data_IF_758100342440
#
_entry.id   IF_758100342440
#
_cell.length_a   1.000
_cell.length_b   1.000
_cell.length_c   1.000
_cell.angle_alpha   90.00
_cell.angle_beta   90.00
_cell.angle_gamma   90.00
#
_symmetry.space_group_name_H-M   'P 1'
#
loop_
_entity.id
_entity.type
_entity.pdbx_description
1 polymer ?
#
# COMPACT_ATOMS: atom_id res chain seq x y z
N UNK A 1 -26.16 15.68 -21.22
CA UNK A 1 -25.59 15.93 -19.88
C UNK A 1 -25.07 14.57 -19.35
N UNK A 2 -23.84 14.79 -19.56
CA UNK A 2 -23.05 13.17 -19.77
C UNK A 2 -22.34 13.04 -17.99
N UNK A 3 -22.72 12.11 -17.68
CA UNK A 3 -21.72 11.85 -16.07
C UNK A 3 -20.74 10.63 -16.62
N UNK A 4 -19.16 11.22 -16.40
CA UNK A 4 -18.22 10.47 -17.16
C UNK A 4 -17.47 9.85 -15.92
N UNK A 5 -17.26 8.67 -15.76
CA UNK A 5 -16.12 8.14 -15.06
C UNK A 5 -14.75 7.87 -15.75
N UNK A 6 -13.83 8.69 -15.52
CA UNK A 6 -12.24 8.40 -15.70
C UNK A 6 -11.61 7.84 -14.42
N UNK A 7 -10.80 7.28 -14.59
CA UNK A 7 -9.82 5.96 -14.07
C UNK A 7 -8.43 6.04 -14.61
N UNK A 8 -7.84 6.04 -13.69
CA UNK A 8 -5.90 5.10 -13.79
C UNK A 8 -5.85 4.13 -13.38
N UNK A 9 -5.10 3.14 -13.62
CA UNK A 9 -4.28 2.42 -12.83
C UNK A 9 -2.41 2.59 -13.05
N UNK A 10 -2.25 2.26 -11.35
CA UNK A 10 -0.62 2.67 -11.19
C UNK A 10 -0.47 1.50 -10.20
N UNK A 11 1.24 1.66 -10.13
CA UNK A 11 1.69 1.09 -9.35
C UNK A 11 2.27 1.95 -7.89
N UNK A 12 2.65 1.04 -6.56
CA UNK A 12 3.04 2.10 -5.82
C UNK A 12 4.54 2.84 -5.86
N UNK A 13 4.29 3.19 -7.14
CA UNK A 13 6.17 3.96 -8.01
C UNK A 13 5.54 4.49 -9.13
N UNK A 14 4.42 5.07 -9.49
CA UNK A 14 2.84 5.66 -10.06
C UNK A 14 3.54 5.55 -11.49
N UNK A 15 3.49 3.66 -11.84
CA UNK A 15 4.02 3.24 -13.18
C UNK A 15 2.54 3.01 -13.52
N UNK A 16 2.27 3.58 -14.61
CA UNK A 16 1.26 2.81 -14.96
C UNK A 16 0.79 1.22 -15.40
N UNK A 17 -0.42 0.83 -15.27
CA UNK A 17 -0.75 -0.61 -15.15
C UNK A 17 -1.56 -0.74 -16.67
N UNK A 18 -1.35 -1.35 -17.79
CA UNK A 18 -1.98 -1.76 -18.70
C UNK A 18 -2.79 -3.19 -18.53
N UNK A 19 -3.58 -3.47 -18.91
CA UNK A 19 -4.56 -4.46 -19.31
C UNK A 19 -5.27 -4.89 -17.56
N UNK A 20 -5.39 -3.75 -16.79
CA UNK A 20 -6.41 -4.05 -15.41
C UNK A 20 -7.05 -4.54 -15.80
N UNK A 21 -7.68 -5.63 -15.66
CA UNK A 21 -9.29 -5.58 -15.49
C UNK A 21 -10.31 -4.70 -14.51
N UNK A 22 -10.96 -4.04 -15.27
CA UNK A 22 -11.94 -3.11 -13.88
C UNK A 22 -13.75 -3.35 -14.17
N UNK A 23 -14.35 -4.44 -13.25
CA UNK A 23 -15.18 -4.63 -13.67
C UNK A 23 -16.45 -3.72 -12.90
N UNK A 24 -17.17 -3.69 -13.03
CA UNK A 24 -17.83 -2.44 -12.53
C UNK A 24 -19.34 -2.80 -12.55
N UNK A 25 -20.16 -2.64 -11.40
CA UNK A 25 -21.40 -3.22 -11.13
C UNK A 25 -21.86 -1.58 -10.26
N UNK A 26 -23.28 -1.43 -10.85
CA UNK A 26 -23.84 -0.39 -9.92
C UNK A 26 -25.07 -1.06 -9.61
N UNK A 27 -25.63 -0.63 -8.47
CA UNK A 27 -27.18 -0.96 -8.32
C UNK A 27 -27.96 -0.59 -8.60
N UNK A 28 -28.29 0.15 -9.74
CA UNK A 28 -28.97 0.14 -11.05
C UNK A 28 -29.15 -1.17 -11.91
N UNK A 29 -28.56 -2.14 -11.63
CA UNK A 29 -28.33 -3.48 -12.62
C UNK A 29 -27.01 -2.91 -13.38
N UNK A 30 -26.44 -1.78 -13.57
CA UNK A 30 -25.77 -1.91 -14.26
C UNK A 30 -24.43 -3.11 -14.08
N UNK A 31 -23.58 -3.49 -15.19
CA UNK A 31 -22.72 -4.28 -15.54
C UNK A 31 -21.72 -4.20 -16.26
N UNK A 32 -21.08 -3.79 -16.59
CA UNK A 32 -19.58 -4.14 -17.24
C UNK A 32 -17.98 -4.13 -16.80
N UNK A 33 -17.31 -4.55 -17.83
CA UNK A 33 -15.89 -4.98 -17.56
C UNK A 33 -15.08 -3.98 -18.65
N UNK A 34 -13.98 -3.22 -18.03
CA UNK A 34 -13.31 -2.14 -18.99
C UNK A 34 -11.73 -2.63 -18.91
N UNK A 35 -11.41 -2.75 -19.82
CA UNK A 35 -9.73 -3.32 -19.06
C UNK A 35 -9.13 -1.44 -19.79
N UNK A 36 -8.03 -1.52 -18.86
CA UNK A 36 -7.18 -0.34 -18.82
C UNK A 36 -6.07 -0.38 -20.29
N UNK A 37 -5.89 1.27 -20.43
CA UNK A 37 -5.44 1.02 -21.71
C UNK A 37 -3.96 0.88 -21.71
N UNK A 38 -3.06 1.20 -22.05
CA UNK A 38 -1.63 1.54 -22.50
C UNK A 38 -1.03 2.26 -22.05
N UNK A 39 -1.52 3.23 -21.04
CA UNK A 39 -1.55 4.50 -20.55
C UNK A 39 -1.75 4.56 -18.86
N UNK A 40 -2.42 2.96 -18.88
CA UNK A 40 -3.18 2.72 -17.71
C UNK A 40 -4.43 3.16 -17.48
N UNK A 41 -5.15 4.00 -18.32
CA UNK A 41 -6.54 4.93 -18.35
C UNK A 41 -7.62 3.99 -18.49
N UNK A 42 -8.89 4.00 -18.12
CA UNK A 42 -10.34 3.62 -18.62
C UNK A 42 -11.00 4.76 -18.38
N UNK A 43 -12.39 4.54 -19.22
CA UNK A 43 -13.56 5.29 -19.39
C UNK A 43 -14.72 5.13 -19.35
N UNK A 44 -15.74 5.28 -18.56
CA UNK A 44 -17.00 5.45 -19.16
C UNK A 44 -18.28 6.21 -18.98
N UNK A 45 -19.33 6.38 -19.47
CA UNK A 45 -20.32 7.04 -19.04
C UNK A 45 -21.35 6.46 -18.47
N UNK A 46 -21.44 6.85 -16.84
CA UNK A 46 -22.09 6.43 -15.96
C UNK A 46 -23.72 7.54 -15.90
N UNK A 47 -24.43 6.40 -15.30
CA UNK A 47 -25.73 7.08 -14.61
C UNK A 47 -25.75 8.12 -13.85
N UNK A 48 -26.70 8.94 -12.97
CA UNK A 48 -27.05 9.90 -12.55
C UNK A 48 -27.39 9.01 -10.81
N UNK A 49 -27.23 9.13 -10.15
CA UNK A 49 -27.65 8.94 -8.65
C UNK A 49 -27.61 7.43 -8.34
N UNK A 50 -26.93 6.93 -9.11
CA UNK A 50 -26.03 5.55 -9.02
C UNK A 50 -25.06 4.94 -7.71
N UNK A 51 -25.23 4.04 -6.98
CA UNK A 51 -23.88 3.29 -6.38
C UNK A 51 -22.88 2.56 -6.75
N UNK A 52 -22.03 3.26 -7.79
CA UNK A 52 -21.16 1.98 -8.14
C UNK A 52 -19.95 1.28 -7.47
N UNK A 53 -19.40 -0.27 -7.33
CA UNK A 53 -18.74 -0.76 -7.48
C UNK A 53 -17.60 -0.89 -7.65
N UNK A 54 -16.46 -0.52 -8.12
CA UNK A 54 -15.64 -1.54 -9.15
C UNK A 54 -14.35 -1.82 -8.27
N UNK A 55 -14.34 -3.04 -9.46
CA UNK A 55 -13.44 -4.31 -8.69
C UNK A 55 -12.02 -4.28 -10.08
N UNK A 56 -10.90 -3.91 -9.36
CA UNK A 56 -9.83 -4.46 -10.29
C UNK A 56 -8.99 -5.38 -9.89
N UNK A 57 -8.70 -5.83 -11.02
CA UNK A 57 -7.62 -7.39 -11.16
C UNK A 57 -6.80 -7.50 -12.12
N UNK A 58 -5.34 -7.90 -11.57
CA UNK A 58 -4.37 -7.87 -12.84
C UNK A 58 -3.10 -8.99 -11.95
N UNK A 59 -3.10 -9.79 -13.15
CA UNK A 59 -1.40 -10.27 -12.64
C UNK A 59 -0.98 -9.43 -12.03
N UNK A 60 -0.11 -10.81 -10.65
CA UNK A 60 0.76 -9.82 -10.23
C UNK A 60 0.56 -8.67 -8.81
N UNK A 61 -0.92 -8.48 -9.13
CA UNK A 61 -1.43 -7.48 -8.09
C UNK A 61 -2.66 -8.35 -7.42
N UNK A 62 -2.99 -7.62 -6.02
CA UNK A 62 -4.18 -7.68 -5.09
C UNK A 62 -5.15 -7.28 -5.64
N UNK A 63 -6.55 -7.72 -5.43
CA UNK A 63 -7.56 -7.29 -5.92
C UNK A 63 -8.05 -5.84 -5.16
N UNK A 64 -8.41 -5.14 -5.76
CA UNK A 64 -8.63 -3.70 -5.86
C UNK A 64 -10.00 -3.40 -5.37
N UNK A 65 -10.50 -2.66 -4.47
CA UNK A 65 -12.04 -2.53 -4.65
C UNK A 65 -12.30 -1.13 -4.39
N UNK A 66 -13.21 -0.75 -4.76
CA UNK A 66 -13.67 1.11 -5.00
C UNK A 66 -15.20 1.45 -4.89
N UNK A 67 -15.84 2.54 -4.58
CA UNK A 67 -17.18 3.21 -4.35
C UNK A 67 -16.82 4.01 -4.88
N UNK A 68 -18.23 4.72 -5.67
CA UNK A 68 -18.92 5.57 -6.14
C UNK A 68 -20.52 5.58 -5.94
N UNK A 69 -20.86 6.86 -6.01
CA UNK A 69 -22.06 7.49 -5.70
C UNK A 69 -22.07 8.69 -6.82
N UNK A 70 -22.70 8.29 -7.72
CA UNK A 70 -22.76 9.77 -8.89
C UNK A 70 -24.28 10.38 -8.34
N UNK A 71 -24.03 11.83 -8.68
CA UNK A 71 -25.00 13.21 -7.81
C UNK A 71 -26.33 12.84 -8.83
N UNK A 72 -27.79 13.46 -8.47
CA UNK A 72 -28.84 12.82 -9.24
C UNK A 72 -28.56 14.89 -9.66
N UNK A 73 -28.39 16.02 -9.55
CA UNK A 73 -28.27 17.27 -9.93
C UNK A 73 -27.49 17.85 -10.18
N UNK A 74 -25.97 17.14 -10.28
CA UNK A 74 -25.06 17.51 -11.44
C UNK A 74 -25.58 17.36 -12.71
N UNK A 75 -24.45 18.75 -13.21
CA UNK A 75 -24.79 18.73 -15.18
C UNK A 75 -24.22 17.73 -15.62
N UNK A 76 -22.52 18.51 -16.59
CA UNK A 76 -21.86 17.54 -16.67
C UNK A 76 -20.54 17.12 -15.86
N UNK A 77 -20.40 15.97 -15.59
CA UNK A 77 -19.46 15.70 -14.05
C UNK A 77 -18.41 14.67 -14.83
N UNK A 78 -17.14 14.55 -14.34
CA UNK A 78 -16.15 14.00 -14.62
C UNK A 78 -15.97 13.70 -12.74
N UNK A 79 -15.93 11.96 -12.97
CA UNK A 79 -15.50 11.32 -11.31
C UNK A 79 -14.35 10.68 -11.69
N UNK A 80 -13.41 11.06 -10.80
CA UNK A 80 -12.31 10.23 -10.86
C UNK A 80 -12.17 8.86 -9.81
N UNK A 81 -12.11 7.70 -10.65
CA UNK A 81 -11.68 6.38 -9.58
C UNK A 81 -10.54 5.72 -10.15
N UNK A 82 -9.70 5.98 -9.73
CA UNK A 82 -8.02 5.32 -9.29
C UNK A 82 -7.98 4.50 -9.01
N UNK A 83 -6.85 3.32 -9.19
CA UNK A 83 -6.69 2.30 -8.74
C UNK A 83 -4.92 2.02 -7.83
N UNK A 84 -4.63 2.35 -7.05
CA UNK A 84 -3.00 2.28 -6.91
C UNK A 84 -2.85 0.71 -6.42
N UNK A 85 -2.61 -0.22 -7.56
CA UNK A 85 -2.35 -1.55 -7.11
C UNK A 85 -1.57 -2.33 -6.32
N UNK A 86 -1.62 -3.52 -5.57
CA UNK A 86 -0.75 -3.81 -4.23
C UNK A 86 -0.32 -4.74 -4.87
N UNK A 87 0.92 -4.91 -5.75
CA UNK A 87 1.83 -6.16 -6.13
C UNK A 87 1.67 -6.97 -5.03
N UNK A 88 1.57 -8.35 -5.21
CA UNK A 88 1.53 -9.55 -4.15
C UNK A 88 3.58 -10.47 -4.16
N UNK A 89 4.31 -10.07 -5.24
CA UNK A 89 5.68 -10.49 -5.64
C UNK A 89 6.90 -9.62 -4.82
N UNK A 90 6.12 -8.55 -3.95
CA UNK A 90 7.48 -7.65 -3.89
C UNK A 90 6.67 -7.05 -2.23
N UNK A 91 7.34 -6.84 -1.42
CA UNK A 91 7.34 -6.10 -0.16
C UNK A 91 6.66 -4.87 -0.69
N UNK A 92 5.83 -4.51 0.53
CA UNK A 92 4.80 -3.09 0.43
C UNK A 92 5.13 -2.20 1.64
N UNK A 93 5.30 -1.11 2.00
CA UNK A 93 5.41 0.14 2.36
C UNK A 93 4.08 0.22 2.70
N UNK A 94 3.93 0.03 4.53
CA UNK A 94 2.67 0.91 4.98
C UNK A 94 3.08 2.15 5.00
N UNK A 95 2.48 3.49 4.50
CA UNK A 95 3.09 4.47 4.46
C UNK A 95 2.47 4.97 5.95
N UNK A 96 2.82 6.12 6.67
CA UNK A 96 1.99 6.93 7.79
C UNK A 96 2.30 5.85 8.85
N UNK A 97 3.05 4.76 8.98
CA UNK A 97 2.89 4.19 10.41
C UNK A 97 4.10 4.33 11.04
N UNK A 98 3.50 5.09 11.89
CA UNK A 98 3.98 6.02 13.45
C UNK A 98 4.30 5.26 14.36
N UNK A 99 5.35 5.60 15.09
CA UNK A 99 5.70 4.98 16.78
C UNK A 99 6.16 6.14 17.35
N UNK A 100 5.86 6.42 18.49
CA UNK A 100 6.91 7.13 19.25
C UNK A 100 8.35 6.85 19.59
N UNK A 101 9.32 7.57 20.43
CA UNK A 101 10.71 7.22 20.46
C UNK A 101 10.77 6.16 21.17
N UNK A 102 11.42 4.61 20.54
CA UNK A 102 11.58 3.87 21.81
C UNK A 102 10.20 2.69 21.97
N UNK A 103 9.02 3.39 21.53
CA UNK A 103 8.03 2.62 21.35
C UNK A 103 7.71 1.49 20.20
N UNK A 104 7.01 0.87 20.58
CA UNK A 104 6.12 -0.19 19.81
C UNK A 104 4.98 -0.11 19.31
N UNK A 105 4.66 1.05 20.26
CA UNK A 105 2.98 1.19 20.02
C UNK A 105 2.59 2.19 18.92
N UNK A 106 1.32 1.85 18.71
CA UNK A 106 0.51 2.13 17.05
C UNK A 106 0.46 3.53 17.30
N UNK A 107 0.81 5.03 16.64
CA UNK A 107 0.22 5.97 17.02
C UNK A 107 -1.27 6.17 16.69
N UNK A 108 -2.02 6.85 16.64
CA UNK A 108 -3.67 7.42 16.05
C UNK A 108 -3.46 7.63 14.56
N UNK A 109 -2.71 8.43 14.34
CA UNK A 109 -2.55 8.13 12.93
C UNK A 109 -1.82 7.61 12.16
N UNK A 110 -1.64 6.37 12.49
CA UNK A 110 -1.40 4.96 11.72
C UNK A 110 -2.83 3.93 11.64
N UNK A 111 -3.93 4.93 12.16
CA UNK A 111 -5.32 3.83 12.10
C UNK A 111 -5.63 3.84 10.77
N UNK A 112 -5.64 5.01 9.73
CA UNK A 112 -6.11 4.86 8.44
C UNK A 112 -5.34 4.05 7.30
N UNK A 113 -3.95 4.39 7.59
CA UNK A 113 -3.14 2.93 6.73
C UNK A 113 -3.65 1.57 7.44
N UNK A 114 -4.08 1.32 8.23
CA UNK A 114 -4.09 0.31 9.12
C UNK A 114 -5.56 -0.01 9.07
N UNK A 115 -5.95 0.31 8.64
CA UNK A 115 -7.71 0.44 8.13
C UNK A 115 -7.55 -0.20 6.62
N UNK A 116 -7.36 0.60 5.97
CA UNK A 116 -7.02 0.26 4.53
C UNK A 116 -6.50 -0.87 4.29
N UNK A 117 -5.18 -1.31 5.45
CA UNK A 117 -4.52 -2.71 5.28
C UNK A 117 -5.73 -3.86 5.43
N UNK A 118 -6.48 -3.66 6.16
CA UNK A 118 -7.69 -4.36 7.19
C UNK A 118 -8.73 -4.50 6.06
N UNK A 119 -8.81 -3.92 5.14
CA UNK A 119 -9.89 -3.40 3.93
C UNK A 119 -9.33 -4.54 2.82
N UNK A 120 -8.32 -4.48 2.67
CA UNK A 120 -7.02 -4.94 1.38
C UNK A 120 -7.50 -6.65 1.88
N UNK A 121 -7.34 -6.86 2.83
CA UNK A 121 -6.90 -8.62 3.67
C UNK A 121 -8.26 -9.07 3.38
N UNK A 122 -9.45 -8.10 3.89
CA UNK A 122 -10.77 -8.35 3.43
C UNK A 122 -11.17 -9.15 2.00
N UNK A 123 -10.50 -8.36 1.28
CA UNK A 123 -11.04 -8.45 -0.26
C UNK A 123 -10.26 -9.01 -0.98
N UNK A 124 -9.46 -9.57 -0.19
CA UNK A 124 -7.87 -10.59 -0.39
C UNK A 124 -8.65 -11.53 0.72
N UNK A 125 -9.29 -12.56 0.81
CA UNK A 125 -9.44 -13.47 1.83
C UNK A 125 -8.34 -14.34 2.09
N UNK A 126 -7.84 -15.31 1.10
CA UNK A 126 -6.94 -16.27 0.79
C UNK A 126 -5.48 -15.81 0.44
N UNK A 127 -5.17 -14.64 1.01
CA UNK A 127 -4.00 -14.08 1.16
C UNK A 127 -3.58 -14.03 2.66
N UNK A 128 -1.85 -14.57 2.61
CA UNK A 128 -1.50 -14.03 3.80
C UNK A 128 -0.36 -13.23 3.58
N UNK A 129 0.05 -12.33 4.58
CA UNK A 129 1.35 -11.60 4.77
C UNK A 129 2.25 -11.69 5.79
N UNK A 130 3.27 -11.58 5.41
CA UNK A 130 4.37 -11.30 6.50
C UNK A 130 4.81 -10.14 6.99
N UNK A 131 4.24 -9.44 8.04
CA UNK A 131 4.91 -7.76 8.72
C UNK A 131 6.28 -7.63 9.41
N UNK A 132 6.77 -7.11 8.47
CA UNK A 132 8.23 -6.73 8.87
C UNK A 132 8.53 -5.44 8.96
N UNK A 133 9.04 -4.89 9.82
CA UNK A 133 9.17 -3.50 10.99
C UNK A 133 11.01 -3.55 10.58
N UNK A 134 11.45 -2.26 10.38
CA UNK A 134 12.78 -2.01 10.50
C UNK A 134 13.15 -0.61 11.04
N UNK A 135 14.55 -0.72 11.58
CA UNK A 135 14.92 0.61 12.32
C UNK A 135 16.09 1.28 11.15
N UNK A 136 16.64 2.63 11.73
CA UNK A 136 17.95 3.64 11.55
C UNK A 136 19.08 2.51 12.19
N UNK A 137 20.23 2.67 11.41
CA UNK A 137 21.29 2.66 11.65
C UNK A 137 21.51 2.75 13.27
N UNK A 138 21.11 3.87 14.03
CA UNK A 138 21.53 4.11 15.58
C UNK A 138 21.20 2.76 16.48
N UNK A 139 22.16 2.71 17.41
CA UNK A 139 21.86 1.32 18.73
C UNK A 139 22.66 0.35 17.97
N UNK A 140 22.36 -0.32 18.93
CA UNK A 140 23.07 -1.84 18.84
C UNK A 140 22.14 -3.21 18.09
N UNK A 141 22.34 -3.95 17.22
CA UNK A 141 22.18 -4.61 16.33
C UNK A 141 20.90 -5.64 16.87
N UNK A 142 21.23 -5.97 18.37
CA UNK A 142 20.27 -6.56 18.78
C UNK A 142 18.84 -6.06 19.62
N UNK A 143 19.67 -4.83 20.13
CA UNK A 143 18.41 -4.22 20.72
C UNK A 143 17.00 -3.45 19.45
N UNK A 144 17.75 -2.85 18.41
CA UNK A 144 17.16 -3.03 16.65
C UNK A 144 16.40 -4.07 16.46
N UNK A 145 17.12 -5.12 16.51
CA UNK A 145 16.15 -6.35 16.28
C UNK A 145 14.91 -6.77 17.26
N UNK A 146 15.08 -6.43 18.80
CA UNK A 146 13.86 -6.42 19.34
C UNK A 146 12.92 -5.59 19.50
N UNK A 147 13.57 -4.16 19.03
CA UNK A 147 12.44 -3.02 18.70
C UNK A 147 11.46 -2.82 17.63
N UNK A 148 12.10 -3.57 16.37
CA UNK A 148 11.55 -3.41 14.92
C UNK A 148 10.58 -4.89 15.40
N UNK A 149 10.75 -6.04 15.96
CA UNK A 149 10.22 -7.44 16.29
C UNK A 149 8.42 -6.82 16.90
N UNK A 150 8.72 -5.99 18.26
CA UNK A 150 7.63 -5.52 18.61
C UNK A 150 6.68 -4.43 17.89
N UNK A 151 7.64 -3.70 17.07
CA UNK A 151 6.75 -2.62 15.82
C UNK A 151 5.92 -3.88 15.09
N UNK A 152 6.69 -4.77 14.70
CA UNK A 152 5.41 -5.73 13.18
C UNK A 152 4.50 -6.40 14.32
N UNK A 153 4.97 -6.80 15.92
CA UNK A 153 4.27 -7.69 16.49
C UNK A 153 2.53 -6.74 17.07
N UNK A 154 2.92 -5.62 16.81
CA UNK A 154 2.28 -4.31 17.03
C UNK A 154 0.75 -4.42 16.09
N UNK A 155 1.38 -3.94 14.98
CA UNK A 155 0.65 -4.32 13.70
C UNK A 155 -0.44 -5.35 13.81
N UNK A 156 0.80 -7.11 13.71
CA UNK A 156 -0.21 -7.90 13.65
C UNK A 156 -1.52 -7.84 14.73
N UNK A 157 -1.09 -7.68 15.99
CA UNK A 157 -1.72 -7.33 16.94
C UNK A 157 -3.45 -6.29 16.50
N UNK A 158 -2.87 -5.38 15.75
CA UNK A 158 -4.13 -4.76 15.47
C UNK A 158 -4.59 -5.07 14.52
N UNK A 159 -4.30 -5.70 13.50
CA UNK A 159 -5.26 -6.43 12.46
C UNK A 159 -5.85 -7.67 13.27
N UNK A 160 -5.67 -8.72 14.27
CA UNK A 160 -6.07 -9.58 14.46
C UNK A 160 -7.12 -9.31 15.61
N UNK A 161 -7.36 -7.45 15.88
CA UNK A 161 -8.00 -7.09 16.85
C UNK A 161 -9.18 -6.23 15.65
N UNK A 162 -8.69 -6.35 14.77
CA UNK A 162 -10.04 -5.62 13.57
C UNK A 162 -10.64 -7.04 12.89
N UNK A 163 -10.35 -8.04 13.50
CA UNK A 163 -10.73 -9.56 12.58
C UNK A 163 -9.90 -10.40 11.72
N UNK A 164 -8.69 -9.99 11.19
CA UNK A 164 -8.10 -10.90 10.66
C UNK A 164 -7.64 -11.96 11.51
N UNK A 165 -7.60 -12.77 10.62
CA UNK A 165 -7.35 -14.20 10.81
C UNK A 165 -6.36 -14.27 11.09
N UNK A 166 -5.54 -14.86 12.60
CA UNK A 166 -4.34 -14.91 13.21
C UNK A 166 -3.17 -15.81 12.41
N UNK A 167 -3.63 -16.75 11.28
CA UNK A 167 -3.09 -17.66 10.52
C UNK A 167 -2.36 -17.28 9.32
N UNK A 168 -3.13 -15.78 8.75
CA UNK A 168 -2.78 -15.39 7.78
C UNK A 168 -1.26 -14.29 7.95
N UNK A 169 -1.29 -14.23 9.31
CA UNK A 169 -0.03 -13.19 9.90
C UNK A 169 1.09 -13.50 10.09
N UNK A 170 2.42 -13.28 9.34
CA UNK A 170 3.23 -13.35 10.75
C UNK A 170 3.87 -12.01 10.83
N UNK A 171 4.87 -11.96 11.86
CA UNK A 171 5.69 -10.89 12.11
C UNK A 171 7.57 -10.86 12.38
N UNK A 172 8.39 -9.92 11.03
CA UNK A 172 9.21 -9.94 11.61
C UNK A 172 10.26 -8.70 11.92
N UNK A 173 11.47 -8.59 12.48
CA UNK A 173 11.82 -7.58 13.20
C UNK A 173 13.27 -7.71 12.67
N UNK A 174 13.55 -7.01 11.53
CA UNK A 174 14.65 -6.89 10.66
C UNK A 174 16.14 -5.75 11.34
N UNK A 175 15.57 -5.09 11.98
CA UNK A 175 16.07 -4.18 13.34
C UNK A 175 17.28 -3.16 11.66
N UNK A 176 18.07 -3.17 11.70
CA UNK A 176 18.94 -2.53 10.63
C UNK A 176 19.36 -3.23 9.57
N UNK A 177 19.50 -4.13 9.58
CA UNK A 177 20.20 -6.02 8.71
C UNK A 177 19.87 -5.61 7.42
N UNK A 178 18.26 -4.72 6.69
CA UNK A 178 17.94 -4.49 5.70
C UNK A 178 17.98 -2.71 5.33
N UNK A 179 18.71 -2.37 4.79
CA UNK A 179 18.70 -0.83 4.68
C UNK A 179 17.57 -0.93 2.95
N UNK A 180 17.22 0.35 3.11
CA UNK A 180 15.83 0.75 2.46
C UNK A 180 16.82 1.31 0.81
N UNK A 181 16.60 0.08 -0.27
CA UNK A 181 17.31 0.70 -1.78
C UNK A 181 15.89 2.10 -1.92
N UNK A 182 16.71 2.79 -2.70
CA UNK A 182 16.12 3.52 -2.82
C UNK A 182 15.22 3.57 -4.24
N UNK A 183 13.71 3.86 -4.26
CA UNK A 183 12.92 3.52 -5.42
C UNK A 183 12.66 5.07 -6.06
N UNK A 184 12.10 4.73 -7.42
CA UNK A 184 12.14 5.82 -8.07
C UNK A 184 10.68 6.87 -7.48
N UNK A 185 9.79 6.69 -6.72
CA UNK A 185 9.26 7.30 -5.95
C UNK A 185 10.26 8.39 -4.69
N UNK A 186 11.09 7.40 -4.21
CA UNK A 186 11.79 8.07 -3.15
C UNK A 186 12.51 9.08 -3.71
N UNK A 187 13.57 8.94 -5.15
CA UNK A 187 14.41 9.66 -5.96
C UNK A 187 13.64 10.90 -5.93
N UNK A 188 12.51 10.66 -6.80
CA UNK A 188 11.52 11.98 -6.80
C UNK A 188 11.25 13.09 -5.61
N UNK A 189 11.77 12.51 -4.60
CA UNK A 189 11.19 13.10 -3.25
C UNK A 189 12.07 14.34 -2.61
N UNK A 190 13.56 13.43 -3.41
CA UNK A 190 14.75 13.72 -2.40
C UNK A 190 15.72 13.97 -3.67
N UNK A 191 16.23 14.97 -3.78
CA UNK A 191 17.12 15.19 -4.94
C UNK A 191 18.40 14.90 -4.62
N UNK A 192 19.06 14.54 -3.70
CA UNK A 192 20.28 13.68 -3.17
C UNK A 192 20.46 12.47 -3.26
N UNK A 193 19.14 11.65 -3.24
CA UNK A 193 19.11 10.31 -3.15
C UNK A 193 18.68 9.80 -4.83
N UNK A 194 19.71 8.66 -5.61
CA UNK A 194 18.86 8.01 -6.76
C UNK A 194 18.35 6.90 -6.84
N UNK A 195 17.31 6.48 -7.74
CA UNK A 195 17.31 5.13 -7.92
C UNK A 195 18.23 4.30 -7.52
N UNK A 196 17.90 3.05 -6.55
CA UNK A 196 19.21 2.18 -6.61
C UNK A 196 20.26 2.21 -5.82
N UNK A 197 19.90 3.32 -5.10
CA UNK A 197 20.96 3.97 -3.70
C UNK A 197 20.69 3.03 -2.53
N UNK A 198 21.48 2.18 -1.70
CA UNK A 198 21.28 1.42 -0.48
C UNK A 198 21.38 2.44 0.52
N UNK A 199 20.63 2.69 1.71
CA UNK A 199 20.37 3.71 2.51
C UNK A 199 21.11 2.84 3.58
N UNK A 200 22.79 2.27 3.77
CA UNK A 200 23.06 1.63 4.39
C UNK A 200 23.97 2.61 5.23
N UNK A 201 24.55 2.16 6.22
CA UNK A 201 25.28 3.40 7.73
C UNK A 201 26.54 3.56 6.72
N UNK A 202 26.94 3.18 5.89
CA UNK A 202 28.47 3.29 5.02
C UNK A 202 28.06 4.57 3.79
N UNK A 203 26.78 4.37 3.59
CA UNK A 203 26.24 5.57 2.04
C UNK A 203 25.88 6.53 3.15
N UNK A 204 25.06 5.92 4.29
CA UNK A 204 24.28 7.79 5.18
C UNK A 204 25.40 8.33 6.03
N UNK A 205 26.46 7.71 6.53
CA UNK A 205 27.72 8.72 6.62
C UNK A 205 28.21 9.44 5.81
N UNK A 206 28.24 9.80 4.37
CA UNK A 206 28.83 10.43 3.98
C UNK A 206 28.04 11.56 3.05
N UNK A 207 26.85 11.68 4.18
CA UNK A 207 25.40 12.77 3.72
C UNK A 207 25.72 13.62 4.69
N UNK A 208 24.93 14.66 4.87
CA UNK A 208 24.89 16.13 5.35
C UNK A 208 24.24 15.61 6.82
N UNK A 209 24.52 16.38 7.93
CA UNK A 209 23.54 15.66 8.87
C UNK A 209 21.93 16.05 8.72
N UNK A 210 21.33 16.92 8.00
CA UNK A 210 20.70 17.07 7.89
C UNK A 210 19.60 15.99 6.81
N UNK A 211 20.73 15.38 5.56
CA UNK A 211 20.16 14.49 4.71
C UNK A 211 20.53 12.96 5.57
N UNK A 212 21.11 12.67 6.30
CA UNK A 212 20.98 11.72 7.64
C UNK A 212 19.77 11.18 8.42
N UNK A 213 19.29 12.52 8.32
CA UNK A 213 17.97 12.26 9.52
C UNK A 213 16.86 11.74 8.40
N UNK A 214 17.03 12.03 7.14
CA UNK A 214 16.06 11.87 6.01
C UNK A 214 16.59 10.60 5.82
N UNK A 215 17.72 9.83 5.34
CA UNK A 215 17.77 8.86 5.18
C UNK A 215 17.34 7.73 5.97
N UNK A 216 17.71 7.96 7.73
CA UNK A 216 17.81 7.72 8.72
C UNK A 216 15.80 7.30 9.03
N UNK A 217 15.06 7.93 8.09
CA UNK A 217 13.53 8.65 8.47
C UNK A 217 12.91 7.48 7.24
N UNK A 218 13.66 7.13 6.26
CA UNK A 218 13.26 6.25 5.06
C UNK A 218 13.39 4.89 5.99
N UNK A 219 14.38 4.68 6.05
CA UNK A 219 14.83 3.38 6.85
C UNK A 219 14.22 2.76 7.96
N UNK A 220 13.33 4.16 8.70
CA UNK A 220 12.13 3.76 9.74
C UNK A 220 11.12 3.16 9.67
N UNK A 221 10.38 2.26 8.24
CA UNK A 221 9.78 1.70 8.36
C UNK A 221 8.37 0.67 8.75
N UNK A 222 7.75 0.40 8.50
CA UNK A 222 6.85 -0.97 8.26
C UNK A 222 6.49 -1.20 6.64
N UNK A 223 6.80 -2.69 6.12
CA UNK A 223 6.47 -3.56 5.44
C UNK A 223 5.39 -4.26 5.71
N UNK A 224 4.71 -4.94 4.53
CA UNK A 224 4.19 -6.20 4.46
C UNK A 224 4.49 -6.89 2.96
N UNK A 225 4.96 -8.46 3.33
CA UNK A 225 4.50 -8.80 2.04
C UNK A 225 3.89 -9.92 2.11
N UNK A 226 3.03 -10.57 0.79
CA UNK A 226 2.44 -11.38 0.47
C UNK A 226 3.29 -12.80 0.44
N UNK A 227 2.69 -13.91 1.26
CA UNK A 227 3.57 -14.92 1.85
C UNK A 227 2.67 -16.33 1.18
N UNK A 228 1.23 -16.03 1.00
CA UNK A 228 0.53 -17.38 0.06
C UNK A 228 -0.36 -16.36 -0.36
N UNK A 229 -1.04 -17.21 -1.39
CA UNK A 229 -2.21 -16.75 -2.12
C UNK A 229 -3.75 -17.55 -2.07
N UNK A 230 -3.50 -18.73 -1.38
CA UNK A 230 -4.57 -19.75 -1.57
C UNK A 230 -4.95 -20.34 -0.31
N UNK A 231 -4.83 -19.37 1.17
CA UNK A 231 -5.31 -19.81 2.27
C UNK A 231 -6.68 -19.80 2.09
N UNK A 232 -7.47 -21.30 2.82
CA UNK A 232 -8.75 -21.44 2.78
C UNK A 232 -8.98 -21.88 1.98
N UNK A 233 -8.28 -22.64 0.39
CA UNK A 233 -8.63 -23.03 -0.33
C UNK A 233 -8.67 -24.87 -0.37
N UNK A 234 -8.28 -25.19 -0.05
CA UNK A 234 -8.42 -26.53 0.33
C UNK A 234 -8.06 -26.89 1.71
#
# INVERSE_FOLDING_TARGET
>A
MNIVVEGLAVDKEDKFIPDVKVSVVGDNGFRHEYITRQDGTYRFVADRGVNYLFMAGAEGFLNMKKSLKTSTEEKDTVYFVNFEMTPYNKPVILENIFYDFDKAELRPESKDELETLVELLNDNPSVTIELSAHTDRKGSEEYNRNLSLRRAQSVVRYLIDNGIDERRLSAAGFGKMQPKMVTTTIARKYDFLKEGDLLDEAFIENLTPEQQKIADQINRRTEFKVTDLSFGLF
#
